data_IF_708517471476
#
_entry.id   IF_708517471476
#
_cell.length_a   1.000
_cell.length_b   1.000
_cell.length_c   1.000
_cell.angle_alpha   90.00
_cell.angle_beta   90.00
_cell.angle_gamma   90.00
#
_symmetry.space_group_name_H-M   'P 1'
#
loop_
_entity.id
_entity.type
_entity.pdbx_description
1 polymer ?
#
# COMPACT_ATOMS: atom_id res chain seq x y z
N UNK A 1 13.33 24.89 -7.92
CA UNK A 1 13.25 23.91 -7.45
C UNK A 1 11.75 23.27 -7.51
N UNK A 2 12.02 21.99 -8.30
CA UNK A 2 10.70 21.36 -9.48
C UNK A 2 9.73 21.31 -8.19
N UNK A 3 7.91 21.84 -8.44
CA UNK A 3 7.38 21.83 -7.76
C UNK A 3 6.34 21.19 -8.48
N UNK A 4 5.38 20.40 -8.09
CA UNK A 4 4.54 19.34 -8.72
C UNK A 4 3.04 20.77 -9.10
N UNK A 5 3.58 21.38 -9.77
CA UNK A 5 2.67 22.54 -10.39
C UNK A 5 1.75 22.01 -11.62
N UNK A 6 1.77 21.17 -12.06
CA UNK A 6 1.20 20.58 -13.52
C UNK A 6 0.99 19.32 -13.19
N UNK A 7 -0.24 18.88 -13.19
CA UNK A 7 -0.92 16.90 -13.21
C UNK A 7 -0.80 16.15 -14.11
N UNK A 8 -0.12 16.83 -15.09
CA UNK A 8 -0.26 16.36 -16.44
C UNK A 8 1.43 16.08 -16.67
N UNK A 9 1.79 16.38 -15.98
CA UNK A 9 3.69 16.87 -16.12
C UNK A 9 3.81 15.49 -15.06
N UNK A 10 3.48 15.99 -13.65
CA UNK A 10 3.30 14.69 -12.79
C UNK A 10 2.91 13.37 -13.41
N UNK A 11 1.23 13.17 -13.80
CA UNK A 11 1.17 11.88 -14.40
C UNK A 11 2.24 11.01 -15.51
N UNK A 12 2.37 12.31 -16.02
CA UNK A 12 3.42 11.77 -17.25
C UNK A 12 4.47 11.29 -16.61
N UNK A 13 5.49 11.99 -15.53
CA UNK A 13 6.59 11.41 -15.01
C UNK A 13 6.22 9.68 -14.06
N UNK A 14 5.09 9.98 -13.23
CA UNK A 14 4.62 8.42 -12.97
C UNK A 14 4.47 7.64 -13.97
N UNK A 15 4.02 7.46 -15.06
CA UNK A 15 4.18 6.77 -16.37
C UNK A 15 5.24 5.94 -16.44
N UNK A 16 6.04 6.85 -17.06
CA UNK A 16 7.65 6.74 -16.48
C UNK A 16 8.27 5.78 -15.82
N UNK A 17 7.83 6.06 -14.72
CA UNK A 17 8.71 6.00 -13.27
C UNK A 17 7.90 3.97 -12.96
N UNK A 18 6.89 3.94 -13.62
CA UNK A 18 6.16 2.26 -13.76
C UNK A 18 6.80 2.09 -14.87
N UNK A 19 8.17 2.15 -15.66
CA UNK A 19 8.90 1.32 -16.53
C UNK A 19 9.84 0.36 -15.72
N UNK A 20 10.12 -0.71 -16.02
CA UNK A 20 11.11 -1.86 -14.81
C UNK A 20 12.52 -0.85 -14.93
N UNK A 21 12.86 -0.05 -16.01
CA UNK A 21 14.39 0.57 -15.54
C UNK A 21 14.20 1.10 -14.64
N UNK A 22 13.26 2.16 -13.98
CA UNK A 22 13.39 3.24 -13.63
C UNK A 22 12.34 2.99 -12.38
N UNK A 23 11.56 1.88 -12.21
CA UNK A 23 10.86 1.47 -10.93
C UNK A 23 11.63 1.65 -9.57
N UNK A 24 13.22 1.62 -9.58
CA UNK A 24 13.62 1.86 -8.41
C UNK A 24 14.03 3.23 -7.88
N UNK A 25 13.93 3.91 -8.95
CA UNK A 25 13.85 5.54 -8.80
C UNK A 25 12.19 6.04 -8.13
N UNK A 26 11.44 5.26 -7.74
CA UNK A 26 10.02 5.50 -7.26
C UNK A 26 10.12 5.94 -6.26
N UNK A 27 10.92 5.09 -5.42
CA UNK A 27 11.42 5.44 -3.62
C UNK A 27 11.58 6.96 -3.31
N UNK A 28 12.87 7.51 -4.00
CA UNK A 28 13.24 8.18 -3.80
C UNK A 28 12.58 9.24 -4.46
N UNK A 29 11.72 9.38 -5.42
CA UNK A 29 10.99 10.69 -6.20
C UNK A 29 10.18 10.51 -5.30
N UNK A 30 9.37 9.39 -4.49
CA UNK A 30 8.11 9.46 -3.65
C UNK A 30 8.62 9.98 -2.10
N UNK A 31 10.08 10.01 -1.99
CA UNK A 31 10.03 9.99 -0.29
C UNK A 31 11.02 11.95 -0.61
N UNK A 32 11.21 12.38 -1.92
CA UNK A 32 11.58 13.95 -2.41
C UNK A 32 10.31 14.62 -2.56
N UNK A 33 9.16 14.37 -2.99
CA UNK A 33 7.60 14.96 -3.03
C UNK A 33 6.92 14.23 -2.14
N UNK A 34 7.16 13.93 -1.14
CA UNK A 34 6.01 13.33 -0.04
C UNK A 34 4.99 14.51 0.44
N UNK A 35 5.40 15.51 0.37
CA UNK A 35 5.07 16.69 1.13
C UNK A 35 3.52 17.18 -0.34
N UNK A 36 4.66 17.73 -0.83
CA UNK A 36 3.78 17.97 -1.95
C UNK A 36 2.78 17.26 -2.74
N UNK A 37 3.28 15.54 -2.91
CA UNK A 37 1.96 14.29 -3.36
C UNK A 37 1.23 14.48 -2.02
N UNK A 38 0.79 14.66 -0.63
CA UNK A 38 0.04 14.61 -0.20
C UNK A 38 -0.87 16.24 0.33
N UNK A 39 0.02 17.30 -0.33
CA UNK A 39 -1.15 18.45 -0.27
C UNK A 39 -1.74 18.74 -2.03
N UNK A 40 -1.77 17.61 -2.64
CA UNK A 40 -2.57 17.03 -3.45
C UNK A 40 -4.20 17.01 -3.71
N UNK A 41 -4.56 16.19 -2.05
CA UNK A 41 -5.30 16.06 -1.40
C UNK A 41 -5.93 15.28 -2.27
N UNK A 42 -7.07 15.63 -2.62
CA UNK A 42 -8.57 14.77 -3.61
C UNK A 42 -8.12 14.75 -4.93
N UNK A 43 -6.90 15.48 -5.25
CA UNK A 43 -6.65 15.91 -6.21
C UNK A 43 -5.58 13.99 -6.86
N UNK A 44 -5.19 13.56 -6.17
CA UNK A 44 -4.84 12.20 -6.21
C UNK A 44 -5.86 11.46 -6.87
N UNK A 45 -7.47 11.19 -6.84
CA UNK A 45 -7.91 10.87 -7.75
C UNK A 45 -8.41 11.00 -8.75
N UNK A 46 -7.96 12.13 -9.39
CA UNK A 46 -7.75 12.77 -10.60
C UNK A 46 -6.32 12.30 -11.27
N UNK A 47 -5.57 11.87 -10.24
CA UNK A 47 -4.24 10.91 -10.84
C UNK A 47 -4.03 10.09 -10.91
N UNK A 48 -4.88 8.89 -10.27
CA UNK A 48 -5.39 8.10 -10.61
C UNK A 48 -6.18 7.35 -11.66
N UNK A 49 -6.99 8.35 -11.98
CA UNK A 49 -8.15 8.45 -12.79
C UNK A 49 -7.25 8.35 -14.55
N UNK A 50 -6.07 9.29 -14.35
CA UNK A 50 -5.17 8.91 -15.39
C UNK A 50 -3.92 7.67 -15.55
N UNK A 51 -3.72 7.38 -14.80
CA UNK A 51 -3.04 5.83 -14.47
C UNK A 51 -3.97 4.56 -14.84
N UNK A 52 -3.44 3.15 -15.44
CA UNK A 52 -3.45 2.37 -15.87
C UNK A 52 -3.30 1.37 -14.48
N UNK A 53 -4.28 0.84 -14.29
CA UNK A 53 -3.80 -0.08 -12.69
C UNK A 53 -3.14 -1.48 -13.00
N UNK A 54 -2.90 -1.73 -14.14
CA UNK A 54 -2.17 -3.02 -14.11
C UNK A 54 -0.93 -2.50 -15.39
N UNK A 55 -0.58 -1.75 -16.01
CA UNK A 55 0.35 -0.86 -17.02
C UNK A 55 1.62 -0.48 -15.87
N UNK A 56 0.76 0.25 -15.01
CA UNK A 56 1.53 1.62 -14.03
C UNK A 56 1.12 0.74 -12.76
N UNK A 57 1.26 -0.41 -12.77
CA UNK A 57 0.96 -0.91 -10.92
C UNK A 57 1.98 -0.13 -10.16
N UNK A 58 3.31 -0.14 -10.59
CA UNK A 58 3.83 0.38 -9.44
C UNK A 58 3.47 1.94 -8.48
N UNK A 59 3.19 2.44 -9.60
CA UNK A 59 2.78 4.23 -9.59
C UNK A 59 1.64 4.58 -9.22
N UNK A 60 0.57 3.53 -9.50
CA UNK A 60 -0.79 3.17 -9.08
C UNK A 60 -0.65 2.81 -7.65
N UNK A 61 -0.35 2.03 -7.04
CA UNK A 61 0.19 1.94 -5.91
C UNK A 61 0.54 2.64 -5.06
N UNK A 62 2.17 3.24 -5.38
CA UNK A 62 1.99 4.33 -4.44
C UNK A 62 1.41 6.16 -4.74
N UNK A 63 0.03 6.13 -5.37
CA UNK A 63 -0.79 7.15 -5.45
C UNK A 63 -1.80 6.48 -4.32
N UNK A 64 -2.40 5.48 -4.37
CA UNK A 64 -3.04 5.08 -3.89
C UNK A 64 -2.94 4.96 -2.02
N UNK A 65 -1.85 4.10 -1.94
CA UNK A 65 -1.00 4.73 -0.62
C UNK A 65 -0.99 6.11 -0.12
N UNK A 66 -0.51 7.12 -0.94
CA UNK A 66 -0.59 8.43 -0.55
C UNK A 66 -2.25 8.56 -0.18
N UNK A 67 -2.97 8.22 -1.28
CA UNK A 67 -4.55 9.10 -0.95
C UNK A 67 -4.89 8.16 0.39
N UNK A 68 -4.02 6.61 0.73
CA UNK A 68 -5.13 6.37 1.99
C UNK A 68 -4.23 7.10 3.27
N UNK A 69 -3.01 7.30 3.12
CA UNK A 69 -2.52 8.39 4.24
C UNK A 69 -3.21 9.67 4.47
N UNK A 70 -3.39 10.28 3.34
CA UNK A 70 -4.31 11.40 3.43
C UNK A 70 -5.82 11.56 4.18
N UNK A 71 -6.39 10.52 3.57
CA UNK A 71 -7.79 10.21 4.47
C UNK A 71 -7.28 9.53 6.08
N UNK A 72 -6.31 8.99 6.17
CA UNK A 72 -5.88 8.65 7.79
C UNK A 72 -5.77 10.23 8.44
N UNK A 73 -5.11 11.07 7.77
CA UNK A 73 -4.48 12.42 8.31
C UNK A 73 -5.69 13.28 8.40
N UNK A 74 -6.94 13.24 7.32
CA UNK A 74 -7.94 14.14 7.56
C UNK A 74 -9.23 13.60 8.49
N UNK A 75 -8.78 11.65 8.97
CA UNK A 75 -9.89 11.37 9.29
C UNK A 75 -11.39 11.68 9.17
N UNK A 76 -11.13 11.74 7.49
CA UNK A 76 -12.33 11.55 6.82
C UNK A 76 -13.34 10.47 6.49
N UNK A 77 -13.21 9.75 7.94
CA UNK A 77 -14.85 8.29 8.23
C UNK A 77 -15.51 7.89 6.51
N UNK A 78 -15.96 9.24 6.54
CA UNK A 78 -17.50 9.16 5.29
C UNK A 78 -16.42 8.57 3.59
N UNK A 79 -15.48 8.77 3.64
CA UNK A 79 -14.69 8.22 2.44
C UNK A 79 -14.13 6.94 2.53
N UNK A 80 -14.35 6.60 3.44
CA UNK A 80 -13.34 4.79 3.78
C UNK A 80 -14.24 3.83 3.15
N UNK A 81 -15.42 3.90 2.90
CA UNK A 81 -15.91 2.94 2.00
C UNK A 81 -15.31 2.86 0.35
N UNK A 82 -15.25 4.13 -0.15
CA UNK A 82 -15.10 4.32 -1.31
C UNK A 82 -13.86 4.27 -1.84
N UNK A 83 -12.79 4.55 -0.89
CA UNK A 83 -11.45 3.85 -0.70
C UNK A 83 -11.13 2.77 -0.70
N UNK A 84 -11.81 1.83 0.24
CA UNK A 84 -11.60 0.67 0.47
C UNK A 84 -11.76 -0.43 -0.68
N UNK A 85 -12.94 0.20 -1.09
CA UNK A 85 -13.77 -0.35 -2.52
C UNK A 85 -12.37 -0.53 -3.09
N UNK A 86 -12.12 0.34 -3.71
CA UNK A 86 -11.19 1.01 -4.82
C UNK A 86 -9.73 0.30 -4.62
N UNK A 87 -9.47 -0.42 -3.19
CA UNK A 87 -8.25 -0.50 -2.61
C UNK A 87 -8.26 -2.04 -2.88
N UNK A 88 -9.49 -2.46 -2.59
CA UNK A 88 -10.14 -4.00 -3.02
C UNK A 88 -10.18 -4.67 -4.55
N UNK A 89 -10.38 -3.78 -5.32
CA UNK A 89 -10.24 -3.86 -6.49
C UNK A 89 -8.94 -4.17 -7.12
N UNK A 90 -8.41 -2.96 -6.76
CA UNK A 90 -6.82 -2.86 -7.29
C UNK A 90 -5.96 -4.35 -6.91
N UNK A 91 -6.22 -4.76 -5.48
CA UNK A 91 -5.79 -6.00 -5.31
C UNK A 91 -5.88 -6.75 -5.99
N UNK A 92 -7.15 -7.36 -6.17
CA UNK A 92 -7.69 -8.56 -7.45
C UNK A 92 -7.24 -7.67 -8.62
N UNK A 93 -7.40 -7.30 -9.10
CA UNK A 93 -6.94 -6.65 -10.60
C UNK A 93 -5.16 -6.24 -10.89
N UNK A 94 -4.76 -6.15 -9.59
CA UNK A 94 -3.05 -6.22 -10.23
C UNK A 94 -2.05 -6.57 -10.30
N UNK A 95 -1.43 -6.89 -11.30
CA UNK A 95 -0.19 -7.92 -11.76
C UNK A 95 0.70 -8.62 -10.76
N UNK A 96 0.51 -9.76 -10.42
CA UNK A 96 1.88 -10.34 -9.46
C UNK A 96 3.12 -9.80 -9.77
N UNK A 97 3.94 -9.25 -11.00
CA UNK A 97 4.83 -9.71 -11.45
C UNK A 97 5.31 -8.12 -10.81
N UNK A 98 4.61 -7.19 -11.03
CA UNK A 98 4.78 -5.85 -11.04
C UNK A 98 4.75 -5.82 -9.20
N UNK A 99 4.25 -6.27 -8.83
CA UNK A 99 3.86 -6.35 -7.42
C UNK A 99 4.94 -7.18 -6.58
N UNK A 100 6.08 -7.87 -7.16
CA UNK A 100 6.83 -8.73 -6.41
C UNK A 100 8.15 -8.19 -6.61
N UNK A 101 8.17 -6.62 -7.65
CA UNK A 101 9.61 -5.77 -7.63
C UNK A 101 9.72 -4.87 -7.10
N UNK A 102 10.94 -4.65 -6.29
CA UNK A 102 11.22 -3.62 -5.12
C UNK A 102 10.91 -2.04 -5.88
N UNK A 103 10.32 -1.31 -5.92
CA UNK A 103 10.30 -0.85 -4.36
C UNK A 103 8.66 -1.29 -4.18
N UNK A 104 8.08 -1.35 -5.13
CA UNK A 104 6.43 -1.97 -5.29
C UNK A 104 6.34 -3.11 -4.02
N UNK A 105 6.79 -4.54 -3.68
CA UNK A 105 6.33 -4.85 -2.83
C UNK A 105 6.64 -4.29 -1.01
N UNK A 106 7.36 -3.49 -0.95
CA UNK A 106 7.13 -2.26 0.32
C UNK A 106 5.98 -1.87 0.00
N UNK A 107 5.65 -1.42 -0.67
CA UNK A 107 4.28 -0.25 -0.86
C UNK A 107 3.50 -1.05 -0.73
N UNK A 108 3.44 -2.14 -1.31
CA UNK A 108 1.99 -2.41 -1.28
C UNK A 108 1.86 -3.56 -0.20
N UNK A 109 2.83 -4.06 0.74
CA UNK A 109 3.03 -4.45 2.41
C UNK A 109 2.22 -3.49 3.11
N UNK A 110 2.99 -1.93 3.13
CA UNK A 110 2.76 -1.03 3.52
C UNK A 110 1.31 -0.47 3.48
N UNK A 111 0.91 -0.23 2.59
CA UNK A 111 -1.15 -0.34 1.94
C UNK A 111 -1.92 -1.80 2.80
N UNK A 112 -1.35 -2.61 2.63
CA UNK A 112 -2.35 -3.85 3.40
C UNK A 112 -2.40 -3.74 4.66
N UNK A 113 -0.80 -3.23 5.39
CA UNK A 113 -0.55 -3.25 6.61
C UNK A 113 -1.89 -1.76 7.78
N UNK A 114 -1.65 -1.12 6.56
CA UNK A 114 -2.22 0.12 7.01
C UNK A 114 -4.11 -0.17 6.58
N UNK A 115 -4.58 -0.72 5.68
CA UNK A 115 -5.64 -1.42 5.31
C UNK A 115 -6.44 -2.46 6.62
N UNK A 116 -5.18 -3.01 7.53
CA UNK A 116 -5.49 -4.19 8.46
C UNK A 116 -6.15 -3.43 9.52
N UNK A 117 -5.15 -2.12 9.83
CA UNK A 117 -5.16 -1.43 11.20
C UNK A 117 -6.37 -0.34 10.86
N UNK A 118 -6.48 0.20 9.89
CA UNK A 118 -8.09 0.84 9.68
C UNK A 118 -9.24 -0.40 10.18
N UNK A 119 -9.56 -1.68 9.14
CA UNK A 119 -10.71 -2.56 9.33
C UNK A 119 -10.56 -2.55 11.32
N UNK A 120 -9.59 -2.57 11.61
CA UNK A 120 -9.42 -3.22 13.16
C UNK A 120 -10.06 -2.09 13.93
N UNK A 121 -9.47 -0.63 13.76
CA UNK A 121 -9.45 0.31 14.03
C UNK A 121 -11.13 0.46 13.98
N UNK A 122 -12.15 0.57 12.68
CA UNK A 122 -13.41 0.64 12.87
C UNK A 122 -14.35 -0.82 12.94
N UNK A 123 -13.91 -1.22 13.76
CA UNK A 123 -14.58 -3.10 14.18
C UNK A 123 -15.22 -3.89 13.14
N UNK A 124 -14.66 -3.43 11.93
CA UNK A 124 -14.89 -4.39 11.01
C UNK A 124 -14.44 -5.60 10.24
N UNK A 125 -13.37 -5.94 10.84
CA UNK A 125 -12.22 -6.88 10.17
C UNK A 125 -12.72 -8.12 9.59
N UNK A 126 -14.42 -8.56 9.44
CA UNK A 126 -14.57 -9.32 8.47
C UNK A 126 -14.28 -8.81 7.04
N UNK A 127 -14.60 -7.81 6.88
CA UNK A 127 -14.02 -7.19 5.59
C UNK A 127 -12.58 -7.29 5.09
N UNK A 128 -11.93 -7.23 5.82
CA UNK A 128 -10.54 -7.04 5.67
C UNK A 128 -10.09 -8.93 5.08
N UNK A 129 -10.39 -9.47 5.67
CA UNK A 129 -10.24 -11.05 5.23
C UNK A 129 -9.65 -11.32 4.00
N UNK A 130 -11.04 -11.25 3.19
CA UNK A 130 -10.74 -11.67 1.44
C UNK A 130 -9.93 -10.69 1.15
N UNK A 131 -9.52 -9.49 1.42
CA UNK A 131 -8.32 -8.21 0.65
C UNK A 131 -7.30 -9.05 0.97
N UNK A 132 -6.79 -9.37 2.66
CA UNK A 132 -5.74 -9.37 3.11
C UNK A 132 -5.08 -10.45 2.46
N UNK A 133 -5.85 -11.82 2.54
CA UNK A 133 -5.96 -13.25 1.94
C UNK A 133 -5.74 -12.85 0.08
N UNK A 134 -6.18 -12.31 -0.35
CA UNK A 134 -5.49 -12.16 -2.02
C UNK A 134 -4.60 -11.63 -2.02
N UNK A 135 -4.09 -10.47 -1.01
CA UNK A 135 -2.90 -9.37 -1.10
C UNK A 135 -1.84 -10.73 -0.58
N UNK A 136 -1.93 -11.94 0.05
CA UNK A 136 -0.75 -12.55 0.57
C UNK A 136 -0.77 -13.38 -0.55
N UNK A 137 -1.84 -13.69 -1.23
CA UNK A 137 -1.39 -14.96 -2.69
C UNK A 137 -0.86 -14.35 -3.95
N UNK A 138 -1.02 -12.61 -3.43
CA UNK A 138 -0.67 -11.95 -4.95
C UNK A 138 0.81 -11.88 -4.67
N UNK A 139 1.50 -11.31 -3.17
CA UNK A 139 2.68 -11.12 -2.75
C UNK A 139 3.75 -12.31 -2.49
N UNK A 140 3.05 -13.88 -2.45
CA UNK A 140 3.94 -14.87 -2.63
C UNK A 140 4.76 -15.33 -3.76
N UNK A 141 5.75 -15.69 -3.67
CA UNK A 141 6.13 -16.62 -4.95
C UNK A 141 5.92 -17.74 -4.91
N UNK A 142 5.46 -18.77 -3.63
CA UNK A 142 5.43 -20.01 -3.58
C UNK A 142 4.30 -20.38 -2.72
N UNK A 143 3.72 -21.32 -2.15
CA UNK A 143 2.99 -21.75 -1.38
C UNK A 143 3.59 -21.09 0.20
N UNK A 144 4.60 -22.15 0.01
CA UNK A 144 5.47 -22.42 0.87
C UNK A 144 6.34 -21.13 1.96
N UNK A 145 5.96 -19.93 0.76
CA UNK A 145 6.83 -18.56 1.33
C UNK A 145 6.06 -17.58 1.99
N UNK A 146 7.00 -17.36 3.41
CA UNK A 146 6.29 -16.47 4.00
C UNK A 146 6.52 -14.80 3.87
N UNK A 147 5.38 -14.08 3.74
CA UNK A 147 5.24 -13.13 3.53
C UNK A 147 5.13 -12.24 4.93
N UNK A 148 5.35 -10.33 4.87
CA UNK A 148 5.10 -10.10 6.21
C UNK A 148 3.29 -9.66 6.10
N UNK A 149 2.60 -9.75 5.22
CA UNK A 149 1.67 -9.73 5.04
C UNK A 149 1.08 -11.00 6.07
N UNK A 150 1.26 -12.28 5.91
CA UNK A 150 0.80 -13.21 6.96
C UNK A 150 0.64 -12.84 7.89
N UNK A 151 1.26 -11.98 8.77
CA UNK A 151 1.30 -11.09 10.24
C UNK A 151 0.28 -10.44 10.67
N UNK A 152 -0.54 -9.89 9.04
CA UNK A 152 -1.90 -8.94 9.68
C UNK A 152 -2.88 -9.93 9.15
N UNK A 153 -3.00 -10.76 8.53
CA UNK A 153 -3.81 -11.62 8.36
C UNK A 153 -4.35 -12.50 8.97
N UNK A 154 -3.25 -12.95 9.98
CA UNK A 154 -3.52 -13.74 11.19
C UNK A 154 -4.12 -12.79 12.35
N UNK A 155 -3.79 -11.69 12.37
CA UNK A 155 -4.16 -10.38 13.44
C UNK A 155 -5.83 -10.27 12.84
N UNK A 156 -6.07 -10.20 11.58
CA UNK A 156 -7.09 -10.09 11.18
C UNK A 156 -8.35 -11.12 11.77
N UNK A 157 -7.75 -12.35 11.30
CA UNK A 157 -8.60 -13.61 11.44
C UNK A 157 -8.95 -13.46 13.71
N UNK A 158 -7.95 -13.19 13.72
CA UNK A 158 -7.89 -13.39 15.13
C UNK A 158 -8.71 -12.16 15.90
N UNK A 159 -8.98 -11.17 15.82
CA UNK A 159 -9.63 -10.28 16.14
C UNK A 159 -11.10 -10.19 15.40
N UNK A 160 -11.65 -10.83 14.21
CA UNK A 160 -12.44 -11.14 13.98
C UNK A 160 -13.28 -12.54 14.41
N UNK A 161 -12.61 -13.71 15.54
CA UNK A 161 -12.96 -14.60 16.06
C UNK A 161 -12.86 -15.50 14.81
N UNK A 162 -12.08 -15.49 13.86
CA UNK A 162 -12.56 -15.75 12.85
C UNK A 162 -11.13 -17.35 12.17
N UNK A 163 -10.79 -17.88 13.34
CA UNK A 163 -9.57 -18.86 13.12
C UNK A 163 -9.46 -19.90 11.78
N UNK A 164 -10.49 -20.00 11.15
CA UNK A 164 -10.84 -21.03 10.14
C UNK A 164 -10.37 -20.64 9.12
N UNK A 165 -10.26 -19.28 8.89
CA UNK A 165 -9.49 -18.48 7.76
C UNK A 165 -8.04 -18.27 7.73
N UNK A 166 -7.42 -18.50 9.12
CA UNK A 166 -6.46 -18.24 8.95
C UNK A 166 -5.60 -19.63 8.54
N UNK A 167 -6.27 -21.26 8.33
CA UNK A 167 -5.71 -22.26 8.09
C UNK A 167 -5.99 -22.43 6.81
N UNK A 168 -6.45 -21.25 5.67
CA UNK A 168 -6.31 -21.21 4.35
C UNK A 168 -4.85 -20.85 3.76
N UNK A 169 -3.83 -20.28 5.13
CA UNK A 169 -2.52 -19.73 4.44
C UNK A 169 -1.44 -20.74 5.03
N UNK A 170 -1.79 -20.78 6.49
CA UNK A 170 -1.08 -21.20 7.16
C UNK A 170 -0.83 -22.27 7.65
N UNK A 171 -1.75 -23.38 7.05
CA UNK A 171 -2.03 -24.91 7.25
C UNK A 171 -1.09 -25.67 6.14
N UNK A 172 0.51 -24.96 5.74
CA UNK A 172 1.41 -25.74 5.06
C UNK A 172 2.49 -25.57 5.56
N UNK A 173 3.50 -26.35 5.34
CA UNK A 173 5.17 -26.31 6.34
C UNK A 173 5.98 -25.04 5.50
N UNK A 174 5.91 -24.09 6.19
CA UNK A 174 6.48 -22.71 5.57
C UNK A 174 8.01 -23.16 5.81
N UNK A 175 8.80 -22.88 4.40
CA UNK A 175 10.20 -23.46 4.23
C UNK A 175 11.17 -22.29 3.56
N UNK A 176 10.72 -21.17 3.07
CA UNK A 176 11.29 -19.70 2.71
C UNK A 176 10.10 -18.40 3.70
N UNK A 177 11.18 -17.73 3.73
CA UNK A 177 10.53 -16.36 4.02
C UNK A 177 11.01 -14.98 3.44
N UNK A 178 10.44 -14.00 3.21
CA UNK A 178 10.97 -12.77 2.79
C UNK A 178 11.10 -11.98 4.08
N UNK A 179 12.26 -11.53 3.99
CA UNK A 179 13.07 -10.95 5.26
C UNK A 179 11.78 -9.52 5.66
N UNK A 180 11.60 -9.59 7.11
CA UNK A 180 10.87 -8.40 6.93
C UNK A 180 11.67 -7.06 6.59
N UNK A 181 12.65 -6.70 7.15
CA UNK A 181 13.89 -5.86 6.43
C UNK A 181 13.66 -5.23 5.26
N UNK A 182 13.19 -6.14 4.35
CA UNK A 182 13.13 -5.90 2.69
C UNK A 182 11.39 -4.92 2.55
N UNK A 183 10.46 -5.29 3.42
CA UNK A 183 9.20 -4.58 3.79
C UNK A 183 8.25 -4.42 4.57
N UNK A 184 9.17 -4.33 5.93
CA UNK A 184 8.86 -3.93 7.10
C UNK A 184 10.27 -3.22 7.29
N UNK A 185 10.09 -1.95 6.75
CA UNK A 185 11.20 -0.54 7.10
C UNK A 185 10.45 0.20 7.77
N UNK A 186 9.35 -0.60 8.56
CA UNK A 186 8.29 0.24 9.32
C UNK A 186 8.81 1.32 10.90
N UNK A 187 9.81 0.04 11.37
CA UNK A 187 10.16 0.84 12.65
C UNK A 187 11.85 1.48 13.13
N UNK A 188 12.05 1.66 11.80
CA UNK A 188 13.29 2.72 11.53
C UNK A 188 12.96 3.96 10.27
N UNK A 189 12.60 3.35 9.50
CA UNK A 189 12.07 4.22 8.05
C UNK A 189 10.81 4.42 7.75
N UNK A 190 9.31 4.28 8.43
CA UNK A 190 8.22 4.55 8.32
C UNK A 190 7.50 5.76 8.25
N UNK A 191 8.99 6.98 7.66
CA UNK A 191 8.78 8.04 8.14
C UNK A 191 9.89 8.68 7.10
N UNK A 192 8.72 9.02 6.01
CA UNK A 192 8.65 10.22 4.85
C UNK A 192 7.14 10.69 4.26
N UNK A 193 6.32 10.07 4.61
CA UNK A 193 4.76 10.23 4.55
C UNK A 193 4.49 10.78 6.11
N UNK A 194 4.70 10.07 7.18
CA UNK A 194 4.26 10.28 8.09
C UNK A 194 5.30 11.16 9.25
N UNK A 195 6.71 11.60 8.51
CA UNK A 195 7.02 12.42 9.37
C UNK A 195 7.29 13.83 8.97
N UNK A 196 6.89 13.71 7.46
CA UNK A 196 6.33 15.32 6.84
C UNK A 196 5.29 16.15 8.32
N UNK A 197 4.40 15.43 8.62
CA UNK A 197 3.37 15.67 9.68
C UNK A 197 3.73 15.83 11.18
N UNK A 198 4.66 15.02 11.27
CA UNK A 198 5.24 15.24 12.87
C UNK A 198 6.36 16.11 12.88
N UNK A 199 6.76 17.03 11.84
CA UNK A 199 7.62 18.09 11.85
C UNK A 199 7.22 19.59 12.18
N UNK A 200 5.76 19.90 12.37
CA UNK A 200 5.00 20.99 13.16
C UNK A 200 4.57 21.14 14.13
N UNK A 201 5.18 20.64 15.14
CA UNK A 201 5.09 20.59 16.84
C UNK A 201 6.30 20.60 17.48
N UNK A 202 6.38 22.10 17.59
CA UNK A 202 7.31 22.97 18.23
C UNK A 202 6.69 24.51 18.48
N UNK A 203 6.64 24.53 19.93
CA UNK A 203 6.21 25.80 20.34
C UNK A 203 6.79 27.49 19.87
#
# INVERSE_FOLDING_TARGET
>A
MSTISDISLFVAELKALSAPERVAELKDYFGKFSKQILALGNELSKVLSNLDPVAHCPSYLAILLAQFVVYQLNEEEDKFEGLFKHISEFVAGSDKTQLNTSPTDEFFCELIHNVTEAVVKKQIPMRGIPVVEMAVKKLRLTEQHLTPIHADFCQLCLVASHPSAALRLINIDIVEYQPAEKCIGVHAHGYQVRKACDLDIDE
#
